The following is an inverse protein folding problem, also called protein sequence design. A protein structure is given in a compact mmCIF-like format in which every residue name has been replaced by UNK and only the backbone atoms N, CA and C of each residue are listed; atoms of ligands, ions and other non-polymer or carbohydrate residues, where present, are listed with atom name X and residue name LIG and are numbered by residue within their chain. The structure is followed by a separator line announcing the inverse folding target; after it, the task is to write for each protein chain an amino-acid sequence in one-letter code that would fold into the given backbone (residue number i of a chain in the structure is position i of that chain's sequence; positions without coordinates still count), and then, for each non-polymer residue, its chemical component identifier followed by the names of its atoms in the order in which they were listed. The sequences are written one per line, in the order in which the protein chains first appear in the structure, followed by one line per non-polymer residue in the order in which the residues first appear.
data_IF_457642639931
#
_entry.id   IF_457642639931
#
_cell.length_a   1.000
_cell.length_b   1.000
_cell.length_c   1.000
_cell.angle_alpha   90.00
_cell.angle_beta   90.00
_cell.angle_gamma   90.00
#
_symmetry.space_group_name_H-M   'P 1'
#
loop_
_entity.id
_entity.type
_entity.pdbx_description
1 polymer ?
#
# COMPACT_ATOMS: atom_id res chain seq x y z
N UNK A 1 11.85 -16.95 -8.83
CA UNK A 1 12.07 -16.27 -7.43
C UNK A 1 11.73 -14.91 -7.25
N UNK A 2 11.97 -13.91 -8.11
CA UNK A 2 11.58 -12.66 -7.45
C UNK A 2 10.02 -12.48 -7.98
N UNK A 3 8.92 -13.20 -8.44
CA UNK A 3 7.50 -13.20 -8.66
C UNK A 3 7.11 -13.94 -7.80
N UNK A 4 7.50 -14.92 -7.02
CA UNK A 4 7.19 -15.28 -6.08
C UNK A 4 6.84 -14.58 -4.78
N UNK A 5 7.87 -13.79 -4.16
CA UNK A 5 7.67 -12.77 -3.50
C UNK A 5 6.92 -11.91 -3.39
N UNK A 6 7.00 -11.37 -4.90
CA UNK A 6 5.55 -10.28 -5.20
C UNK A 6 4.59 -10.77 -4.76
N UNK A 7 3.81 -12.01 -5.44
CA UNK A 7 2.63 -12.41 -4.85
C UNK A 7 2.48 -12.82 -3.38
N UNK A 8 3.50 -13.14 -2.72
CA UNK A 8 3.33 -13.39 -1.24
C UNK A 8 3.03 -12.16 -0.58
N UNK A 9 3.83 -11.33 -0.92
CA UNK A 9 4.02 -9.80 -0.55
C UNK A 9 2.09 -9.42 -0.69
N UNK A 10 1.88 -9.35 -2.22
CA UNK A 10 0.72 -8.70 -2.11
C UNK A 10 -0.40 -9.43 -1.46
N UNK A 11 -0.53 -10.81 -1.74
CA UNK A 11 -1.82 -11.41 -1.08
C UNK A 11 -1.77 -11.18 0.64
N UNK A 12 -0.47 -10.50 1.10
CA UNK A 12 -0.94 -10.59 2.27
C UNK A 12 -1.25 -9.20 2.64
N UNK A 13 -1.17 -8.39 1.96
CA UNK A 13 -1.19 -6.69 2.35
C UNK A 13 -2.79 -6.57 1.45
N UNK A 14 -3.31 -6.82 -0.34
CA UNK A 14 -4.38 -6.95 -0.54
C UNK A 14 -5.32 -7.58 -0.70
N UNK A 15 -6.74 -6.92 -0.74
CA UNK A 15 -7.63 -8.15 -1.54
C UNK A 15 -8.21 -7.67 -2.28
N UNK A 16 -8.63 -8.46 -3.34
CA UNK A 16 -8.64 -9.82 -3.62
C UNK A 16 -7.33 -10.52 -3.43
N UNK A 17 -6.70 -12.04 -3.38
CA UNK A 17 -5.99 -12.81 -3.84
C UNK A 17 -5.83 -12.96 -4.96
N UNK A 18 -4.38 -12.73 -5.62
CA UNK A 18 -3.96 -12.55 -6.86
C UNK A 18 -3.14 -14.47 -6.87
N UNK A 19 -4.00 -15.46 -7.46
CA UNK A 19 -3.58 -16.33 -7.63
C UNK A 19 -1.61 -16.40 -8.48
N UNK A 20 -0.94 -17.29 -8.12
CA UNK A 20 0.64 -17.28 -8.27
C UNK A 20 0.83 -17.95 -9.84
N UNK A 21 1.91 -17.14 -10.43
CA UNK A 21 2.38 -18.08 -11.79
C UNK A 21 1.22 -18.42 -12.88
N UNK A 22 -0.37 -17.95 -12.37
CA UNK A 22 -1.03 -18.20 -13.69
C UNK A 22 -0.49 -17.18 -14.62
N UNK A 23 -0.99 -17.76 -16.40
CA UNK A 23 -0.90 -17.34 -17.40
C UNK A 23 -1.53 -16.14 -17.43
N UNK A 24 -1.81 -14.76 -18.27
CA UNK A 24 -2.53 -14.18 -18.80
C UNK A 24 -3.73 -14.44 -19.67
N UNK A 25 -3.63 -15.96 -20.05
CA UNK A 25 -4.57 -16.70 -21.18
C UNK A 25 -5.57 -17.19 -20.38
N UNK A 26 -6.81 -16.58 -20.90
CA UNK A 26 -7.95 -17.22 -20.24
C UNK A 26 -9.05 -17.20 -21.14
N UNK A 27 -10.14 -17.85 -19.96
CA UNK A 27 -11.54 -18.11 -21.03
C UNK A 27 -12.49 -17.42 -20.14
N UNK A 28 -13.30 -15.85 -20.58
CA UNK A 28 -14.13 -15.82 -19.74
C UNK A 28 -15.60 -15.91 -20.08
N UNK A 29 -16.70 -15.79 -19.59
CA UNK A 29 -18.18 -15.65 -19.60
C UNK A 29 -18.81 -14.03 -19.64
N UNK A 30 -19.46 -14.21 -21.11
CA UNK A 30 -19.97 -12.64 -21.32
C UNK A 30 -20.73 -12.11 -19.83
N UNK A 31 -20.94 -12.99 -19.06
CA UNK A 31 -21.88 -11.98 -17.88
C UNK A 31 -20.75 -11.18 -17.14
N UNK A 32 -19.12 -12.01 -16.61
CA UNK A 32 -17.66 -11.36 -16.31
C UNK A 32 -17.76 -10.20 -17.17
N UNK A 33 -17.70 -10.06 -18.41
CA UNK A 33 -17.10 -9.28 -19.04
C UNK A 33 -18.05 -7.97 -19.49
N UNK A 34 -19.12 -8.22 -19.30
CA UNK A 34 -20.18 -7.07 -18.72
C UNK A 34 -19.81 -6.14 -17.37
N UNK A 35 -19.72 -6.60 -16.48
CA UNK A 35 -19.58 -6.44 -15.47
C UNK A 35 -17.70 -5.68 -15.13
N UNK A 36 -17.00 -6.12 -15.50
CA UNK A 36 -15.84 -5.65 -15.95
C UNK A 36 -16.15 -4.66 -17.06
N UNK A 37 -16.94 -4.15 -17.54
CA UNK A 37 -17.13 -3.00 -18.18
C UNK A 37 -17.50 -1.67 -17.80
N UNK A 38 -18.25 -2.21 -16.50
CA UNK A 38 -19.20 -0.81 -15.42
C UNK A 38 -17.65 -0.50 -14.12
N UNK A 39 -16.48 -0.94 -14.54
CA UNK A 39 -15.58 -0.52 -13.65
C UNK A 39 -14.56 0.22 -14.27
N UNK A 40 -14.87 1.69 -13.05
CA UNK A 40 -13.97 3.07 -13.33
C UNK A 40 -13.01 3.11 -12.94
N UNK A 41 -12.35 2.16 -13.23
CA UNK A 41 -10.79 2.02 -12.94
C UNK A 41 -9.71 2.17 -13.97
N UNK A 42 -9.26 3.45 -14.09
CA UNK A 42 -8.58 3.54 -15.20
C UNK A 42 -7.34 3.07 -15.73
N UNK A 43 -6.47 3.05 -14.38
CA UNK A 43 -5.68 1.68 -14.41
C UNK A 43 -5.72 0.49 -14.34
N UNK A 44 -5.22 -0.46 -15.64
CA UNK A 44 -5.92 -1.75 -15.91
C UNK A 44 -5.09 -2.53 -15.32
N UNK A 45 -5.21 -2.78 -13.76
CA UNK A 45 -4.24 -4.38 -13.01
C UNK A 45 -5.00 -5.12 -13.29
N UNK A 46 -5.11 -5.71 -14.45
CA UNK A 46 -5.89 -6.83 -15.02
C UNK A 46 -5.87 -8.31 -13.98
N UNK A 47 -4.87 -8.25 -12.95
CA UNK A 47 -4.94 -9.20 -12.33
C UNK A 47 -5.52 -9.23 -11.30
N UNK A 48 -5.67 -7.67 -10.20
CA UNK A 48 -6.43 -7.65 -9.72
C UNK A 48 -8.24 -7.48 -9.79
N UNK A 49 -8.33 -6.49 -10.91
CA UNK A 49 -9.86 -6.81 -11.93
C UNK A 49 -10.28 -8.01 -11.61
N UNK A 50 -9.57 -8.98 -12.56
CA UNK A 50 -10.54 -10.36 -12.99
C UNK A 50 -10.41 -11.24 -11.25
N UNK A 51 -9.70 -10.69 -10.13
CA UNK A 51 -9.78 -11.50 -9.11
C UNK A 51 -10.66 -10.66 -8.24
N UNK A 52 -11.05 -9.93 -8.53
CA UNK A 52 -12.31 -8.59 -8.11
C UNK A 52 -13.57 -9.23 -8.26
N UNK A 53 -13.76 -9.41 -9.49
CA UNK A 53 -15.09 -9.10 -9.78
C UNK A 53 -15.99 -10.93 -9.98
N UNK A 54 -14.90 -11.37 -9.53
CA UNK A 54 -15.61 -12.78 -8.31
C UNK A 54 -16.28 -13.53 -9.77
N UNK A 55 -16.56 -14.92 -9.29
CA UNK A 55 -17.06 -15.49 -10.35
C UNK A 55 -16.65 -17.39 -9.90
N UNK A 56 -17.19 -18.47 -10.97
CA UNK A 56 -16.13 -19.92 -10.82
C UNK A 56 -15.27 -19.76 -11.65
N UNK A 57 -14.03 -20.02 -10.69
CA UNK A 57 -12.88 -19.78 -11.62
C UNK A 57 -11.95 -21.79 -11.67
N UNK A 58 -12.05 -21.69 -12.27
CA UNK A 58 -11.04 -23.13 -13.23
C UNK A 58 -9.56 -22.85 -13.36
N UNK A 59 -8.49 -23.70 -13.01
CA UNK A 59 -7.44 -23.19 -13.47
C UNK A 59 -6.66 -24.74 -14.36
N UNK A 60 -6.62 -24.68 -15.73
CA UNK A 60 -5.90 -25.53 -16.21
C UNK A 60 -4.33 -25.38 -15.86
N UNK A 61 -3.70 -26.08 -15.49
CA UNK A 61 -2.30 -26.26 -15.82
C UNK A 61 -1.49 -26.59 -17.14
N UNK A 62 -0.53 -26.18 -17.14
CA UNK A 62 0.12 -26.39 -18.70
C UNK A 62 1.82 -26.54 -18.41
N UNK A 63 2.38 -27.15 -18.65
CA UNK A 63 4.05 -27.21 -18.87
C UNK A 63 4.29 -25.81 -20.15
N UNK A 64 5.04 -25.37 -18.77
CA UNK A 64 5.26 -23.34 -20.35
C UNK A 64 6.65 -24.19 -20.59
N UNK A 65 6.46 -24.25 -22.22
CA UNK A 65 7.43 -24.40 -22.92
C UNK A 65 9.21 -23.13 -22.38
N UNK A 66 9.91 -23.34 -22.97
CA UNK A 66 10.94 -22.05 -22.73
C UNK A 66 10.94 -21.37 -23.93
N UNK A 67 11.05 -19.98 -23.70
CA UNK A 67 10.61 -19.00 -24.85
C UNK A 67 12.17 -19.98 -26.07
N UNK A 68 11.68 -19.76 -26.86
CA UNK A 68 12.55 -20.33 -28.51
C UNK A 68 13.33 -18.99 -28.42
N UNK A 69 13.11 -17.78 -28.61
CA UNK A 69 13.62 -16.25 -28.89
C UNK A 69 12.70 -15.33 -28.24
N UNK A 70 13.27 -14.22 -27.67
CA UNK A 70 12.77 -12.96 -27.79
C UNK A 70 13.21 -12.51 -26.00
N UNK A 71 13.65 -11.40 -26.10
CA UNK A 71 14.01 -10.96 -24.35
C UNK A 71 12.19 -10.82 -23.94
N UNK A 72 12.46 -11.61 -22.34
CA UNK A 72 11.22 -10.73 -21.31
C UNK A 72 11.03 -9.26 -21.60
N UNK A 73 9.84 -8.96 -21.97
CA UNK A 73 9.44 -7.34 -21.88
C UNK A 73 8.95 -6.85 -20.71
N UNK A 74 9.23 -8.03 -19.55
CA UNK A 74 8.82 -8.14 -18.11
C UNK A 74 9.96 -8.26 -17.69
N UNK A 75 10.61 -6.61 -17.28
CA UNK A 75 11.62 -6.74 -16.34
C UNK A 75 10.81 -6.64 -15.05
N UNK A 76 12.07 -6.92 -13.48
CA UNK A 76 11.53 -6.88 -12.35
C UNK A 76 11.32 -5.79 -11.63
N UNK A 77 11.79 -4.73 -12.43
CA UNK A 77 11.11 -3.23 -12.31
C UNK A 77 9.96 -2.89 -12.72
N UNK A 78 9.33 -3.22 -13.60
CA UNK A 78 8.29 -3.02 -14.00
C UNK A 78 7.24 -3.83 -13.12
N UNK A 79 7.57 -5.39 -12.81
CA UNK A 79 6.83 -5.82 -11.61
C UNK A 79 6.83 -5.30 -10.73
N UNK A 80 7.52 -4.75 -10.26
CA UNK A 80 7.99 -4.00 -8.95
C UNK A 80 6.53 -2.62 -9.10
N UNK A 81 6.49 -1.64 -10.03
CA UNK A 81 5.84 -0.69 -10.50
C UNK A 81 4.31 -1.52 -10.72
N UNK A 82 4.37 -2.25 -11.24
CA UNK A 82 2.63 -3.23 -10.66
C UNK A 82 2.63 -3.25 -9.82
N UNK A 83 3.29 -3.76 -8.84
CA UNK A 83 3.08 -4.20 -7.44
C UNK A 83 2.28 -2.85 -6.45
N UNK A 84 3.14 -1.61 -6.63
CA UNK A 84 3.10 -0.52 -6.41
C UNK A 84 1.60 0.21 -6.73
N UNK A 85 1.31 -0.20 -7.73
CA UNK A 85 -0.14 0.26 -8.59
C UNK A 85 -1.35 -0.58 -8.02
N UNK A 86 -0.86 -1.94 -8.07
CA UNK A 86 -2.03 -2.73 -7.18
C UNK A 86 -1.97 -2.61 -5.80
N UNK A 87 -0.80 -2.36 -5.08
CA UNK A 87 -1.15 -1.72 -3.20
C UNK A 87 -2.12 -0.54 -3.46
N UNK A 88 -1.84 0.60 -4.34
CA UNK A 88 -2.32 1.38 -4.21
C UNK A 88 -3.98 1.83 -4.64
N UNK A 89 -3.92 0.52 -5.67
CA UNK A 89 -5.32 1.30 -6.49
C UNK A 89 -6.52 0.47 -5.41
N UNK A 90 -6.37 -0.70 -4.63
CA UNK A 90 -6.90 -1.91 -4.24
C UNK A 90 -6.79 -2.21 -2.55
N UNK A 91 -5.85 -1.06 -2.11
CA UNK A 91 -5.92 -1.00 -0.71
C UNK A 91 -5.75 0.33 0.19
N UNK A 92 -6.34 0.69 0.97
CA UNK A 92 -6.49 2.01 2.24
C UNK A 92 -5.23 1.43 3.18
N UNK A 93 -4.45 0.61 2.46
CA UNK A 93 -3.30 0.31 3.69
C UNK A 93 -2.17 0.80 3.74
N UNK A 94 -1.76 1.81 2.77
CA UNK A 94 -0.85 2.74 2.77
C UNK A 94 -1.49 4.02 3.16
N UNK A 95 -2.36 4.52 3.56
CA UNK A 95 -3.07 5.59 3.88
C UNK A 95 -2.96 5.48 5.70
N UNK A 96 -3.79 3.52 5.71
CA UNK A 96 -3.78 3.72 7.50
C UNK A 96 -2.05 3.99 7.97
N UNK A 97 -1.19 3.28 7.40
CA UNK A 97 0.68 3.62 8.08
C UNK A 97 0.45 5.03 8.28
N UNK A 98 0.71 5.61 7.40
CA UNK A 98 0.31 7.23 8.05
C UNK A 98 -0.02 7.67 9.20
N UNK A 99 -1.98 7.41 8.99
CA UNK A 99 -2.42 7.49 10.13
C UNK A 99 -2.08 6.84 11.36
N UNK A 100 -1.33 5.81 11.62
CA UNK A 100 -0.99 5.13 12.77
C UNK A 100 0.55 5.85 13.42
N UNK A 101 1.49 6.17 12.39
CA UNK A 101 2.49 6.91 12.46
C UNK A 101 2.30 8.24 12.97
N UNK A 102 1.21 9.31 12.18
CA UNK A 102 1.06 10.48 13.17
C UNK A 102 0.33 10.10 14.32
N UNK A 103 -0.36 9.04 14.89
CA UNK A 103 -0.73 9.25 15.89
C UNK A 103 0.25 8.71 17.00
N UNK A 104 1.07 8.15 16.53
CA UNK A 104 2.89 7.95 17.34
C UNK A 104 3.42 9.04 17.26
N UNK A 105 3.39 9.80 16.65
CA UNK A 105 4.04 11.12 16.45
C UNK A 105 3.95 12.28 17.69
N UNK A 106 2.55 12.28 17.21
CA UNK A 106 1.87 13.22 17.97
C UNK A 106 1.51 13.18 19.57
N UNK A 107 1.68 11.69 19.93
CA UNK A 107 1.55 10.97 21.15
C UNK A 107 2.94 11.33 21.87
N UNK A 108 3.89 10.83 21.10
CA UNK A 108 5.10 11.70 21.86
C UNK A 108 5.38 12.60 21.63
N UNK A 109 4.95 13.80 20.87
CA UNK A 109 5.10 15.49 21.09
C UNK A 109 4.43 15.48 22.35
N UNK A 110 3.03 15.09 22.60
CA UNK A 110 2.51 15.50 23.80
C UNK A 110 2.91 15.11 25.01
N UNK A 111 3.62 13.81 24.94
CA UNK A 111 4.79 13.07 26.33
C UNK A 111 5.72 14.73 26.43
N UNK A 112 6.50 14.62 25.50
CA UNK A 112 7.64 15.88 25.25
C UNK A 112 7.23 17.10 25.92
N UNK A 113 6.39 17.57 25.86
CA UNK A 113 5.73 18.83 25.77
C UNK A 113 5.53 18.43 27.29
N UNK A 114 4.96 17.53 27.79
CA UNK A 114 4.59 17.12 29.59
C UNK A 114 5.75 17.36 30.11
N UNK A 115 6.88 16.97 29.70
CA UNK A 115 8.29 17.12 30.29
C UNK A 115 9.13 17.74 30.29
N UNK A 116 8.41 19.22 29.52
CA UNK A 116 9.29 20.18 29.14
C UNK A 116 8.75 21.26 30.42
N UNK A 117 7.39 20.71 30.00
CA UNK A 117 6.92 21.91 31.34
C UNK A 117 7.01 21.78 32.67
N UNK A 118 6.80 20.37 33.00
CA UNK A 118 7.56 19.95 34.41
C UNK A 118 9.15 20.61 34.66
N UNK A 119 9.97 20.07 33.55
CA UNK A 119 11.01 20.45 33.57
C UNK A 119 11.54 21.80 33.65
N UNK A 120 10.62 22.98 32.67
CA UNK A 120 10.74 24.35 33.51
C UNK A 120 10.35 24.90 34.75
N UNK A 121 9.52 24.00 34.96
CA UNK A 121 8.60 24.44 36.55
C UNK A 121 9.77 24.23 37.77
N UNK A 122 10.38 23.08 37.67
CA UNK A 122 11.37 22.92 38.93
C UNK A 122 13.16 22.77 38.31
N UNK A 123 13.34 22.99 37.38
CA UNK A 123 14.69 23.07 37.06
C UNK A 123 15.09 25.12 36.41
N UNK A 124 13.95 25.49 35.94
CA UNK A 124 13.68 26.40 35.19
C UNK A 124 14.55 26.41 33.55
N UNK A 125 14.28 27.24 32.41
CA UNK A 125 14.57 27.21 31.39
C UNK A 125 16.01 27.42 30.77
N UNK A 126 17.25 26.88 30.71
CA UNK A 126 18.20 27.53 30.15
C UNK A 126 18.27 28.24 28.52
N UNK A 127 17.21 27.72 28.03
CA UNK A 127 17.12 28.65 26.95
C UNK A 127 16.10 28.58 26.38
N UNK A 128 15.20 30.14 26.54
CA UNK A 128 13.71 30.78 26.08
C UNK A 128 13.29 30.23 24.65
N UNK A 129 11.71 30.07 24.63
CA UNK A 129 11.33 29.57 23.45
C UNK A 129 11.61 28.27 22.77
N UNK A 130 12.67 27.70 22.61
CA UNK A 130 13.01 26.65 22.05
C UNK A 130 12.11 25.43 22.42
N UNK A 131 11.76 25.25 23.66
CA UNK A 131 10.60 23.75 23.98
C UNK A 131 9.41 24.13 23.43
N UNK A 132 8.87 25.08 23.72
CA UNK A 132 7.69 25.58 22.93
C UNK A 132 6.84 25.24 21.42
N UNK A 133 8.43 26.15 20.79
CA UNK A 133 8.49 26.33 19.20
C UNK A 133 8.72 24.65 18.72
N UNK A 134 9.36 23.94 19.04
CA UNK A 134 9.35 22.38 18.92
C UNK A 134 8.34 21.83 19.12
N UNK A 135 7.94 21.77 20.35
CA UNK A 135 6.20 21.21 20.78
C UNK A 135 5.26 21.61 19.97
N UNK A 136 5.25 23.11 19.46
CA UNK A 136 4.12 23.08 18.55
C UNK A 136 4.56 22.71 16.97
N UNK A 137 6.10 22.51 16.59
CA UNK A 137 6.15 22.13 15.32
C UNK A 137 5.66 20.41 15.52
N UNK A 138 5.83 19.77 16.26
CA UNK A 138 5.93 18.30 16.56
C UNK A 138 4.28 18.43 16.40
N UNK A 139 3.55 18.82 17.00
CA UNK A 139 2.37 18.33 17.35
C UNK A 139 1.70 19.13 16.01
N UNK A 140 2.33 19.99 15.64
CA UNK A 140 1.31 20.33 14.40
C UNK A 140 1.85 19.21 12.71
N UNK A 141 2.88 18.74 13.18
CA UNK A 141 3.83 17.73 12.34
C UNK A 141 2.81 16.39 12.67
N UNK A 142 2.59 16.34 13.46
CA UNK A 142 1.70 14.56 13.47
C UNK A 142 0.57 14.99 13.71
N UNK A 143 -0.12 16.04 13.44
CA UNK A 143 -1.87 16.02 13.02
C UNK A 143 -2.04 16.14 11.66
N UNK A 144 -0.85 16.79 10.76
CA UNK A 144 -0.79 16.19 9.36
C UNK A 144 -0.69 15.19 9.16
N UNK A 145 0.13 14.70 9.48
CA UNK A 145 0.37 13.23 9.19
C UNK A 145 -1.02 12.19 9.40
N UNK A 146 -1.77 12.45 10.07
CA UNK A 146 -3.07 12.05 10.62
C UNK A 146 -4.09 12.33 9.60
N UNK A 147 -4.01 14.01 9.23
CA UNK A 147 -4.75 14.12 8.19
C UNK A 147 -4.83 13.63 6.76
N UNK A 148 -3.26 13.26 6.51
CA UNK A 148 -2.88 12.66 5.04
C UNK A 148 -3.65 10.81 5.06
N UNK A 149 -3.53 10.35 6.67
CA UNK A 149 -4.51 9.28 6.67
C UNK A 149 -5.36 8.78 6.59
N UNK A 150 -6.26 9.83 6.84
CA UNK A 150 -7.82 9.40 6.63
C UNK A 150 -8.42 9.80 5.62
#
# INVERSE_FOLDING_TARGET
KSAEWFYRLHNKISTPKIEENVGDFRLMSREIVENIKLLPERNLFMKGILSWVGGQTDVVEYARAERVAGNSKFNGWKLWKLALEGITSFSTFPLRIWMYIGVSVSALSLIYAMWMIIDKLMWGNPVPGYPSLMTAILFLGGIQLIGIGI
#
